data_IF_367448087359
#
_entry.id   IF_367448087359
#
_cell.length_a   1.000
_cell.length_b   1.000
_cell.length_c   1.000
_cell.angle_alpha   90.00
_cell.angle_beta   90.00
_cell.angle_gamma   90.00
#
_symmetry.space_group_name_H-M   'P 1'
#
loop_
_entity.id
_entity.type
_entity.pdbx_description
1 polymer ?
#
# COMPACT_ATOMS: atom_id res chain seq x y z
N UNK A 1 -25.76 -9.98 -13.41
CA UNK A 1 -26.69 -10.49 -13.70
C UNK A 1 -26.66 -11.56 -14.61
N UNK A 2 -25.58 -12.01 -14.70
CA UNK A 2 -25.37 -13.17 -16.12
C UNK A 2 -24.70 -14.75 -15.19
N UNK A 3 -24.45 -14.81 -14.41
CA UNK A 3 -24.41 -16.23 -13.62
C UNK A 3 -25.49 -17.05 -12.89
N UNK A 4 -26.67 -16.18 -12.91
CA UNK A 4 -27.95 -16.93 -12.74
C UNK A 4 -29.01 -17.38 -13.98
N UNK A 5 -29.11 -16.51 -14.77
CA UNK A 5 -29.47 -16.91 -16.15
C UNK A 5 -28.40 -17.97 -17.08
N UNK A 6 -27.40 -18.09 -16.51
CA UNK A 6 -26.41 -19.41 -17.44
C UNK A 6 -26.61 -20.60 -16.28
N UNK A 7 -26.90 -20.68 -14.86
CA UNK A 7 -26.70 -21.11 -13.97
C UNK A 7 -28.09 -22.38 -14.66
N UNK A 8 -29.24 -21.70 -15.12
CA UNK A 8 -30.70 -21.85 -15.18
C UNK A 8 -30.57 -22.59 -16.26
N UNK A 9 -29.65 -22.14 -17.51
CA UNK A 9 -30.16 -22.31 -18.75
C UNK A 9 -28.86 -23.94 -18.71
N UNK A 10 -28.18 -23.80 -17.98
CA UNK A 10 -27.01 -25.31 -18.17
C UNK A 10 -27.59 -26.05 -17.35
N UNK A 11 -28.04 -25.70 -16.49
CA UNK A 11 -28.69 -26.87 -15.15
C UNK A 11 -27.01 -27.38 -14.23
N UNK A 12 -26.36 -26.10 -14.35
CA UNK A 12 -24.93 -26.47 -13.36
C UNK A 12 -24.68 -26.14 -12.39
N UNK A 13 -23.87 -27.02 -11.44
CA UNK A 13 -23.32 -26.43 -10.09
C UNK A 13 -22.97 -24.89 -10.43
N UNK A 14 -23.09 -24.16 -9.93
CA UNK A 14 -22.54 -22.76 -9.94
C UNK A 14 -22.12 -22.37 -8.43
N UNK A 15 -21.02 -21.60 -8.15
CA UNK A 15 -20.88 -20.94 -7.20
C UNK A 15 -20.08 -19.79 -7.71
N UNK A 16 -20.39 -18.34 -7.31
CA UNK A 16 -19.32 -16.96 -7.00
C UNK A 16 -19.80 -15.94 -6.25
N UNK A 17 -18.14 -15.69 -5.91
CA UNK A 17 -18.35 -14.56 -4.60
C UNK A 17 -17.31 -13.75 -4.85
N UNK A 18 -17.45 -12.71 -4.90
CA UNK A 18 -16.14 -11.64 -4.51
C UNK A 18 -16.56 -10.35 -3.69
N UNK A 19 -15.51 -9.95 -3.46
CA UNK A 19 -15.54 -8.41 -2.52
C UNK A 19 -14.29 -8.02 -2.50
N UNK A 20 -14.73 -5.95 -2.74
CA UNK A 20 -13.66 -5.17 -3.27
C UNK A 20 -12.85 -5.01 -1.82
N UNK A 21 -11.52 -4.70 -2.19
CA UNK A 21 -10.81 -4.88 -1.00
C UNK A 21 -10.99 -3.75 -0.01
N UNK A 22 -11.81 -2.63 -0.36
CA UNK A 22 -12.10 -1.31 0.28
C UNK A 22 -13.47 -1.24 0.16
N UNK A 23 -14.50 -2.19 0.21
CA UNK A 23 -15.64 -2.49 0.71
C UNK A 23 -15.71 -2.77 2.31
N UNK A 24 -16.54 -1.47 3.13
CA UNK A 24 -16.69 -2.45 4.14
C UNK A 24 -18.17 -2.95 4.29
N UNK A 25 -18.52 -3.12 2.84
CA UNK A 25 -19.29 -4.72 3.04
C UNK A 25 -19.35 -5.81 3.34
N UNK A 26 -20.60 -6.86 3.48
CA UNK A 26 -20.42 -8.02 3.40
C UNK A 26 -20.14 -8.93 2.21
N UNK A 27 -19.09 -9.57 2.07
CA UNK A 27 -19.17 -10.78 0.87
C UNK A 27 -20.16 -10.67 -0.35
N UNK A 28 -20.07 -10.11 -1.15
CA UNK A 28 -20.94 -10.55 -1.87
C UNK A 28 -21.04 -11.82 -3.08
N UNK A 29 -22.12 -12.51 -2.89
CA UNK A 29 -21.69 -14.44 -3.74
C UNK A 29 -23.14 -14.75 -4.31
N UNK A 30 -23.40 -15.55 -4.97
CA UNK A 30 -24.37 -16.16 -5.67
C UNK A 30 -23.95 -17.65 -5.51
N UNK A 31 -25.45 -18.55 -5.14
CA UNK A 31 -24.94 -19.96 -5.36
C UNK A 31 -26.23 -20.45 -6.18
N UNK A 32 -25.84 -20.93 -6.81
CA UNK A 32 -27.07 -21.69 -8.04
C UNK A 32 -27.94 -22.86 -7.02
N UNK A 33 -29.77 -22.70 -7.29
CA UNK A 33 -30.09 -23.17 -7.12
C UNK A 33 -29.93 -25.07 -7.00
N UNK A 34 -29.17 -25.59 -7.77
CA UNK A 34 -28.80 -27.00 -7.85
C UNK A 34 -28.02 -27.39 -6.63
N UNK A 35 -27.08 -26.14 -6.56
CA UNK A 35 -25.68 -26.66 -5.83
C UNK A 35 -26.42 -26.12 -3.85
N UNK A 36 -27.40 -25.05 -3.90
CA UNK A 36 -27.90 -25.08 -2.41
C UNK A 36 -28.35 -26.28 -1.98
N UNK A 37 -29.43 -27.17 -3.00
CA UNK A 37 -30.37 -28.18 -2.87
C UNK A 37 -29.33 -29.47 -2.49
N UNK A 38 -28.31 -29.70 -3.75
CA UNK A 38 -27.13 -31.06 -3.30
C UNK A 38 -26.24 -30.67 -2.55
N UNK A 39 -25.78 -29.94 -1.98
CA UNK A 39 -24.79 -29.54 -1.17
C UNK A 39 -24.41 -28.20 -0.50
N UNK A 40 -26.14 -28.00 0.01
CA UNK A 40 -26.00 -26.76 0.65
C UNK A 40 -24.95 -26.66 2.40
N UNK A 41 -24.29 -27.56 3.15
CA UNK A 41 -23.57 -27.54 4.18
C UNK A 41 -22.26 -27.17 3.98
N UNK A 42 -21.56 -27.72 2.36
CA UNK A 42 -20.32 -27.71 1.84
C UNK A 42 -20.50 -26.34 1.75
N UNK A 43 -21.33 -25.58 0.86
CA UNK A 43 -21.57 -24.29 0.07
C UNK A 43 -21.19 -23.22 1.37
N UNK A 44 -21.95 -23.68 2.56
CA UNK A 44 -22.01 -22.78 3.46
C UNK A 44 -20.70 -22.78 4.35
N UNK A 45 -19.58 -23.63 4.35
CA UNK A 45 -18.63 -24.13 4.90
C UNK A 45 -17.36 -23.37 3.54
N UNK A 46 -17.70 -23.47 2.84
CA UNK A 46 -17.14 -22.70 1.34
C UNK A 46 -17.07 -21.28 1.60
N UNK A 47 -17.93 -20.80 1.79
CA UNK A 47 -18.50 -18.91 1.88
C UNK A 47 -18.13 -18.66 3.23
N UNK A 48 -17.57 -19.57 4.42
CA UNK A 48 -17.07 -19.22 5.48
C UNK A 48 -15.52 -19.03 5.40
N UNK A 49 -15.08 -19.93 4.85
CA UNK A 49 -13.87 -19.83 4.07
C UNK A 49 -13.26 -18.73 3.76
N UNK A 50 -14.20 -18.68 2.18
CA UNK A 50 -13.37 -17.54 1.79
C UNK A 50 -14.04 -16.62 2.24
N UNK A 51 -15.08 -16.34 3.31
CA UNK A 51 -14.70 -14.86 3.88
C UNK A 51 -13.71 -14.90 4.90
N UNK A 52 -13.01 -15.42 5.12
CA UNK A 52 -11.61 -15.82 6.12
C UNK A 52 -10.49 -15.19 5.47
N UNK A 53 -10.15 -16.00 3.81
CA UNK A 53 -9.04 -15.54 3.12
C UNK A 53 -9.19 -14.04 3.02
N UNK A 54 -10.22 -13.98 2.45
CA UNK A 54 -10.63 -12.13 2.11
C UNK A 54 -10.64 -11.42 3.34
N UNK A 55 -10.74 -11.87 4.48
CA UNK A 55 -10.19 -10.82 5.72
C UNK A 55 -8.87 -10.63 5.81
N UNK A 56 -8.33 -11.91 5.97
CA UNK A 56 -7.17 -11.97 5.91
C UNK A 56 -6.15 -11.14 4.85
N UNK A 57 -6.83 -11.03 3.80
CA UNK A 57 -5.65 -9.89 2.90
C UNK A 57 -6.57 -8.50 2.98
N UNK A 58 -7.27 -8.29 3.47
CA UNK A 58 -7.71 -7.17 3.66
C UNK A 58 -6.66 -6.39 5.02
N UNK A 59 -6.64 -7.45 6.07
CA UNK A 59 -5.51 -7.15 7.35
C UNK A 59 -4.57 -6.89 6.66
N UNK A 60 -3.40 -8.05 6.11
CA UNK A 60 -2.59 -7.81 5.01
C UNK A 60 -2.27 -6.36 4.54
N UNK A 61 -3.27 -6.59 3.76
CA UNK A 61 -2.99 -5.18 2.85
C UNK A 61 -2.84 -3.66 3.82
N UNK A 62 -3.39 -3.50 5.03
CA UNK A 62 -3.62 -2.50 5.92
C UNK A 62 -2.09 -2.33 6.41
N UNK A 63 -1.72 -3.78 7.23
CA UNK A 63 -0.23 -3.89 7.29
C UNK A 63 0.69 -3.01 6.52
N UNK A 64 1.03 -3.30 5.78
CA UNK A 64 1.24 -3.32 4.40
C UNK A 64 1.45 -1.69 4.44
N UNK A 65 0.53 -1.20 3.87
CA UNK A 65 -0.08 0.32 4.48
C UNK A 65 0.95 1.49 5.51
N UNK A 66 0.67 0.47 6.59
CA UNK A 66 1.22 1.02 8.06
C UNK A 66 2.67 1.25 8.10
N UNK A 67 3.57 -0.26 7.21
CA UNK A 67 4.47 0.01 7.07
C UNK A 67 4.91 0.60 6.26
N UNK A 68 4.61 1.04 5.15
CA UNK A 68 5.57 1.76 4.04
C UNK A 68 4.84 3.08 4.62
N UNK A 69 3.80 3.70 5.85
CA UNK A 69 3.70 4.62 6.20
C UNK A 69 4.85 5.22 7.61
N UNK A 70 4.95 3.90 7.79
CA UNK A 70 6.76 4.66 8.58
C UNK A 70 7.68 4.63 7.78
N UNK A 71 7.83 4.07 7.00
CA UNK A 71 9.00 3.97 6.30
C UNK A 71 9.52 5.30 5.32
N UNK A 72 8.53 5.87 5.16
CA UNK A 72 7.82 7.15 4.10
C UNK A 72 8.75 8.21 6.00
N UNK A 73 8.24 8.05 6.75
CA UNK A 73 8.29 8.89 7.86
C UNK A 73 9.93 9.17 7.94
N UNK A 74 10.11 7.95 8.04
CA UNK A 74 11.77 7.83 8.63
C UNK A 74 12.55 8.54 7.46
N UNK A 75 12.30 7.99 6.09
CA UNK A 75 12.84 8.66 4.90
C UNK A 75 12.62 10.12 4.79
N UNK A 76 11.19 10.80 5.49
CA UNK A 76 11.34 12.32 5.68
C UNK A 76 12.23 12.96 6.20
N UNK A 77 12.13 12.28 7.51
CA UNK A 77 13.19 12.80 8.97
C UNK A 77 14.27 12.80 8.43
N UNK A 78 15.52 11.61 7.19
CA UNK A 78 16.58 11.87 7.16
C UNK A 78 16.78 12.95 5.71
N UNK A 79 15.81 13.40 4.97
CA UNK A 79 15.56 14.09 4.07
C UNK A 79 15.83 15.21 4.98
N UNK A 80 15.50 16.04 5.73
CA UNK A 80 15.02 17.07 6.94
C UNK A 80 16.60 17.25 7.70
N UNK A 81 16.69 15.99 8.24
CA UNK A 81 19.01 16.17 8.46
C UNK A 81 19.58 16.00 7.30
N UNK A 82 19.56 15.75 6.36
CA UNK A 82 20.65 15.59 5.25
C UNK A 82 20.49 17.20 4.77
N UNK A 83 19.13 17.87 4.88
CA UNK A 83 18.92 18.88 4.72
C UNK A 83 19.76 19.99 5.24
N UNK A 84 19.51 19.99 6.52
CA UNK A 84 19.99 20.97 8.04
C UNK A 84 21.86 20.55 7.98
N UNK A 85 22.07 19.39 7.68
CA UNK A 85 24.01 19.29 7.36
C UNK A 85 24.09 19.99 6.37
N UNK A 86 23.37 19.86 4.93
CA UNK A 86 23.88 20.30 4.27
C UNK A 86 23.89 21.93 4.16
N UNK A 87 23.41 22.42 4.81
CA UNK A 87 23.11 23.94 4.99
C UNK A 87 24.26 24.88 5.71
N UNK A 88 24.65 23.60 7.02
CA UNK A 88 25.74 23.87 8.16
C UNK A 88 26.56 23.56 7.08
N UNK A 89 27.19 22.88 6.71
CA UNK A 89 28.13 22.80 5.77
C UNK A 89 28.67 23.53 4.53
N UNK A 90 27.52 24.16 4.47
CA UNK A 90 27.10 25.61 3.27
C UNK A 90 27.87 26.67 3.44
N UNK A 91 27.50 26.76 4.85
CA UNK A 91 27.80 27.86 6.10
C UNK A 91 29.54 28.35 6.48
N UNK A 92 29.80 26.72 6.65
CA UNK A 92 30.94 26.90 6.93
C UNK A 92 32.46 26.62 5.41
N UNK A 93 31.29 26.60 4.50
CA UNK A 93 32.46 27.05 3.07
C UNK A 93 32.26 28.12 3.31
N UNK A 94 31.38 29.22 3.03
CA UNK A 94 31.53 30.06 2.80
C UNK A 94 32.33 31.26 4.11
N UNK A 95 32.45 30.59 5.27
CA UNK A 95 33.25 31.27 5.85
C UNK A 95 34.41 31.14 5.12
N UNK A 96 34.74 29.62 5.03
CA UNK A 96 36.47 29.73 4.46
C UNK A 96 36.75 30.36 3.21
N UNK A 97 35.59 30.38 2.49
CA UNK A 97 35.84 30.99 1.65
C UNK A 97 35.89 32.61 1.27
N UNK A 98 35.74 33.51 2.65
CA UNK A 98 35.37 34.58 2.62
C UNK A 98 37.26 34.50 3.57
N UNK A 99 37.30 34.22 4.18
CA UNK A 99 38.82 33.66 5.15
C UNK A 99 39.88 33.43 3.66
N UNK A 100 39.58 32.83 2.46
CA UNK A 100 40.83 32.52 1.98
C UNK A 100 40.47 34.34 0.66
N UNK A 101 39.44 34.73 0.63
CA UNK A 101 39.53 36.01 -0.25
C UNK A 101 40.28 36.87 0.34
N UNK A 102 40.43 37.15 2.11
CA UNK A 102 41.31 38.24 2.91
C UNK A 102 42.41 37.92 3.23
N UNK A 103 42.83 36.73 2.83
CA UNK A 103 44.30 36.23 2.52
C UNK A 103 44.71 36.37 1.24
N UNK A 104 43.82 36.40 0.27
CA UNK A 104 44.58 36.81 -0.85
C UNK A 104 44.70 38.27 -1.10
N UNK A 105 43.86 39.22 -1.09
CA UNK A 105 43.73 40.21 -0.89
C UNK A 105 44.88 40.84 0.03
N UNK A 106 45.60 40.07 1.18
CA UNK A 106 46.73 40.91 2.00
C UNK A 106 47.84 40.45 1.03
N UNK A 107 48.09 38.96 0.43
CA UNK A 107 49.16 38.65 -0.34
C UNK A 107 49.22 39.12 -1.29
N UNK A 108 48.69 39.75 -1.76
CA UNK A 108 48.90 40.76 -3.48
C UNK A 108 47.97 39.57 -4.55
N UNK A 109 47.98 39.07 -3.92
CA UNK A 109 47.24 37.39 -4.95
C UNK A 109 45.93 38.00 -5.90
N UNK A 110 45.87 38.91 -6.35
CA UNK A 110 44.61 39.08 -7.22
C UNK A 110 45.07 38.68 -8.77
N UNK A 111 43.74 37.96 -8.73
CA UNK A 111 44.03 37.75 -10.28
C UNK A 111 43.35 38.91 -10.77
#
# INVERSE_FOLDING_TARGET
>A
IQSERLSAETNSWMFVAAQHPNANGQLIHYTSPRLRRDAKEDTVAFIQQFSVIINGLVHARRRDALEMGKALETSRQEVVEKAALVQSQGEEIRSKDDLIAKYKAILGLTA
#
